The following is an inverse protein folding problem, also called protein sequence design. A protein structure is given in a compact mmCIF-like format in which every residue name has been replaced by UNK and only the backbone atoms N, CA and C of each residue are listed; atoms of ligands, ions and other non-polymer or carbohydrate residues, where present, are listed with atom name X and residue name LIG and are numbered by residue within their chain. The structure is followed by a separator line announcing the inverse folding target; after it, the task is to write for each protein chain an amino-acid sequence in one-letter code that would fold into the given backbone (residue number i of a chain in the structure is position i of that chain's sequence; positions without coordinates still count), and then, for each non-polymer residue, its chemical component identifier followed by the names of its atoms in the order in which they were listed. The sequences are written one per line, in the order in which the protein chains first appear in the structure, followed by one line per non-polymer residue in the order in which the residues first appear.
data_IF_721530099315
#
_entry.id   IF_721530099315
#
_cell.length_a   1.000
_cell.length_b   1.000
_cell.length_c   1.000
_cell.angle_alpha   90.00
_cell.angle_beta   90.00
_cell.angle_gamma   90.00
#
_symmetry.space_group_name_H-M   'P 1'
#
loop_
_entity.id
_entity.type
_entity.pdbx_description
1 polymer ?
#
# COMPACT_ATOMS: atom_id res chain seq x y z
N UNK A 1 -6.88 -3.95 0.29
CA UNK A 1 -5.90 -3.66 -1.03
C UNK A 1 -5.10 -4.59 -1.21
N UNK A 2 -4.97 -5.28 -2.36
CA UNK A 2 -4.44 -6.79 -2.33
C UNK A 2 -3.16 -6.51 -3.30
N UNK A 3 -1.94 -7.72 -3.31
CA UNK A 3 -1.28 -7.61 -4.47
C UNK A 3 -1.56 -7.25 -5.93
N UNK A 4 -0.84 -6.49 -6.88
CA UNK A 4 -0.44 -6.81 -7.81
C UNK A 4 -0.86 -7.94 -8.48
N UNK A 5 -2.18 -7.48 -9.67
CA UNK A 5 -1.85 -9.05 -10.38
C UNK A 5 -0.48 -9.28 -11.34
N UNK A 6 -0.31 -10.82 -11.37
CA UNK A 6 0.78 -11.11 -11.61
C UNK A 6 2.08 -11.27 -10.87
N UNK A 7 2.05 -10.60 -9.12
CA UNK A 7 3.42 -10.62 -8.04
C UNK A 7 4.10 -11.37 -8.62
N UNK A 8 3.39 -12.70 -8.38
CA UNK A 8 3.98 -13.79 -8.46
C UNK A 8 4.22 -14.57 -9.44
N UNK A 9 4.82 -14.87 -10.12
CA UNK A 9 5.41 -15.85 -10.87
C UNK A 9 4.32 -17.01 -11.44
N UNK A 10 3.44 -16.81 -12.79
CA UNK A 10 2.45 -17.92 -12.60
C UNK A 10 1.10 -18.14 -12.21
N UNK A 11 1.10 -16.81 -11.26
CA UNK A 11 0.10 -16.62 -10.57
C UNK A 11 -0.88 -15.60 -10.61
N UNK A 12 -2.04 -15.65 -11.39
CA UNK A 12 -2.62 -14.69 -11.67
C UNK A 12 -3.31 -13.51 -10.79
N UNK A 13 -3.15 -13.77 -9.77
CA UNK A 13 -3.59 -13.40 -8.54
C UNK A 13 -3.76 -14.24 -7.29
N UNK A 14 -3.04 -13.64 -6.15
CA UNK A 14 -2.34 -14.84 -4.94
C UNK A 14 -3.81 -14.36 -3.93
N UNK A 15 -4.83 -13.23 -3.96
CA UNK A 15 -6.05 -13.47 -3.13
C UNK A 15 -7.08 -13.62 -3.66
N UNK A 16 -6.98 -15.40 -2.51
CA UNK A 16 -8.53 -15.85 -2.88
C UNK A 16 -10.01 -15.83 -3.31
N UNK A 17 -10.24 -16.25 -5.10
CA UNK A 17 -11.10 -16.19 -5.36
C UNK A 17 -12.65 -16.14 -4.36
N UNK A 18 -12.82 -16.88 -3.75
CA UNK A 18 -13.71 -17.01 -2.56
C UNK A 18 -13.71 -15.77 -1.38
N UNK A 19 -12.88 -15.72 -1.10
CA UNK A 19 -13.04 -14.27 0.18
C UNK A 19 -13.41 -13.19 -0.99
N UNK A 20 -13.12 -13.40 -1.78
CA UNK A 20 -12.98 -12.00 -2.32
C UNK A 20 -14.07 -11.73 -2.82
N UNK A 21 -15.06 -12.94 -3.64
CA UNK A 21 -16.62 -12.60 -3.83
C UNK A 21 -17.31 -12.51 -2.49
N UNK A 22 -16.63 -13.01 -1.41
CA UNK A 22 -17.71 -12.88 0.03
C UNK A 22 -17.54 -11.54 0.43
N UNK A 23 -16.42 -11.26 0.34
CA UNK A 23 -15.98 -9.46 0.71
C UNK A 23 -16.93 -8.75 0.01
N UNK A 24 -16.92 -9.16 -1.56
CA UNK A 24 -17.72 -7.61 -2.27
C UNK A 24 -19.19 -8.00 -2.09
N UNK A 25 -19.57 -9.31 -1.57
CA UNK A 25 -21.37 -9.18 -1.07
C UNK A 25 -21.64 -8.68 0.11
N UNK A 26 -20.12 -8.40 0.95
CA UNK A 26 -20.52 -7.37 1.89
C UNK A 26 -20.33 -6.42 2.13
N UNK A 27 -20.04 -5.94 0.78
CA UNK A 27 -20.23 -4.33 0.37
C UNK A 27 -18.83 -3.61 0.65
N UNK A 28 -17.73 -4.73 0.88
CA UNK A 28 -16.08 -4.49 0.52
C UNK A 28 -15.70 -3.85 -0.53
N UNK A 29 -15.40 -2.77 -0.78
CA UNK A 29 -14.32 -2.61 -2.15
C UNK A 29 -12.52 -2.89 -1.38
N UNK A 30 -12.86 -4.04 -2.92
CA UNK A 30 -11.19 -4.55 -2.91
C UNK A 30 -10.63 -4.16 -4.30
N UNK A 31 -9.26 -3.67 -3.89
CA UNK A 31 -8.58 -2.71 -4.87
C UNK A 31 -7.38 -3.73 -5.28
N UNK A 32 -7.27 -4.12 -6.45
CA UNK A 32 -6.07 -4.80 -7.14
C UNK A 32 -5.08 -3.90 -7.78
N UNK A 33 -4.24 -3.57 -7.69
CA UNK A 33 -3.84 -2.47 -8.65
C UNK A 33 -1.64 -2.75 -8.49
N UNK A 34 -1.10 -1.99 -9.67
CA UNK A 34 0.23 -1.50 -9.08
C UNK A 34 0.55 -0.99 -8.10
N UNK A 35 1.52 -1.10 -7.26
CA UNK A 35 1.87 -0.51 -6.22
C UNK A 35 2.40 0.88 -6.19
N UNK A 36 1.67 1.78 -5.76
CA UNK A 36 2.03 3.03 -5.32
C UNK A 36 3.39 3.60 -5.42
N UNK A 37 4.09 2.90 -4.37
CA UNK A 37 6.02 3.16 -4.18
C UNK A 37 6.43 2.07 -5.14
N UNK A 38 5.49 1.49 -5.57
CA UNK A 38 6.37 0.10 -6.95
C UNK A 38 6.11 0.38 -8.06
N UNK A 39 6.27 -0.75 -8.81
CA UNK A 39 5.40 -0.55 -10.43
C UNK A 39 6.65 0.07 -10.96
N UNK A 40 7.24 1.37 -12.07
CA UNK A 40 8.07 1.12 -12.91
C UNK A 40 9.22 1.73 -12.11
N UNK A 41 9.51 1.91 -10.81
CA UNK A 41 10.35 2.33 -9.69
C UNK A 41 11.16 1.03 -9.61
N UNK A 42 10.34 -0.05 -9.26
CA UNK A 42 11.25 -1.56 -9.15
C UNK A 42 11.61 -2.26 -10.23
N UNK A 43 10.64 -1.83 -11.35
CA UNK A 43 11.22 -2.24 -12.60
C UNK A 43 13.02 -1.80 -12.62
N UNK A 44 13.37 -0.47 -12.52
CA UNK A 44 14.42 0.23 -12.61
C UNK A 44 15.23 -0.30 -11.96
N UNK A 45 15.02 -0.28 -10.59
CA UNK A 45 15.86 -0.99 -9.16
C UNK A 45 16.60 -2.35 -9.76
N UNK A 46 15.76 -3.22 -9.79
CA UNK A 46 15.82 -4.76 -10.47
C UNK A 46 16.85 -5.35 -11.42
N UNK A 47 16.41 -4.15 -12.82
CA UNK A 47 17.21 -4.36 -13.76
C UNK A 47 18.45 -3.76 -13.82
N UNK A 48 18.99 -2.37 -13.62
CA UNK A 48 20.01 -1.71 -13.48
C UNK A 48 20.31 -1.31 -12.02
N UNK A 49 20.15 -1.95 -11.43
CA UNK A 49 20.41 -1.37 -9.92
C UNK A 49 20.33 0.06 -9.42
N UNK A 50 20.45 0.27 -8.37
CA UNK A 50 20.62 1.74 -8.04
C UNK A 50 19.40 2.18 -7.00
N UNK A 51 18.90 3.11 -7.19
CA UNK A 51 17.72 3.83 -6.17
C UNK A 51 16.75 4.88 -6.75
N UNK A 52 15.73 4.44 -7.02
CA UNK A 52 14.39 5.20 -7.59
C UNK A 52 14.03 5.89 -6.94
N UNK A 53 13.42 7.01 -7.22
CA UNK A 53 12.78 7.83 -6.39
C UNK A 53 11.53 7.48 -5.56
N UNK A 54 10.96 6.12 -6.01
CA UNK A 54 10.26 5.24 -5.40
C UNK A 54 10.60 4.26 -4.05
N UNK A 55 11.41 4.18 -4.80
CA UNK A 55 12.35 3.04 -4.14
C UNK A 55 13.09 3.74 -3.09
N UNK A 56 13.18 4.88 -3.02
CA UNK A 56 13.93 5.97 -1.55
C UNK A 56 13.07 5.90 -1.17
N UNK A 57 11.84 6.83 -1.16
CA UNK A 57 10.85 6.90 -0.27
C UNK A 57 10.21 5.38 0.08
N UNK A 58 9.97 4.69 -0.24
CA UNK A 58 9.57 3.09 0.23
C UNK A 58 10.53 2.67 1.32
N UNK A 59 11.86 3.08 1.21
CA UNK A 59 12.91 2.80 1.96
C UNK A 59 13.03 3.47 3.50
N UNK A 60 12.56 4.82 3.01
CA UNK A 60 13.05 6.09 4.36
C UNK A 60 11.26 5.77 4.57
N UNK A 61 10.40 5.23 4.53
CA UNK A 61 9.00 5.12 5.40
C UNK A 61 9.43 3.95 6.32
N UNK A 62 10.52 2.50 5.71
CA UNK A 62 10.71 1.17 6.37
C UNK A 62 11.60 2.05 7.41
N UNK A 63 12.21 3.00 7.52
CA UNK A 63 13.03 3.11 8.67
C UNK A 63 11.95 3.37 9.88
N UNK A 64 10.11 2.97 9.82
CA UNK A 64 9.90 3.22 10.89
C UNK A 64 9.22 1.21 10.91
N UNK A 65 9.17 0.79 10.38
CA UNK A 65 8.97 -0.64 9.78
C UNK A 65 8.07 -1.05 8.52
N UNK A 66 8.20 -1.92 8.43
CA UNK A 66 7.91 -2.39 6.95
C UNK A 66 6.56 -1.98 7.05
N UNK A 67 5.78 -2.68 8.29
CA UNK A 67 4.52 -1.99 7.77
C UNK A 67 3.61 -0.50 7.73
N UNK A 68 4.55 0.51 8.12
CA UNK A 68 4.39 1.90 7.52
C UNK A 68 4.53 1.98 6.37
N UNK A 69 5.58 1.62 5.68
CA UNK A 69 5.41 1.57 4.12
C UNK A 69 4.39 0.96 3.03
N UNK A 70 3.75 -0.26 3.67
CA UNK A 70 2.64 -0.52 2.75
C UNK A 70 1.41 0.49 3.48
N UNK A 71 1.13 0.70 4.61
CA UNK A 71 0.26 1.59 5.06
C UNK A 71 -0.06 2.74 4.37
N UNK A 72 0.88 3.48 3.86
CA UNK A 72 1.02 4.83 2.83
C UNK A 72 0.66 4.03 1.87
N UNK A 73 1.61 3.06 1.22
CA UNK A 73 1.18 2.76 -0.13
C UNK A 73 -0.44 2.33 -0.21
N UNK A 74 -0.83 1.58 0.37
CA UNK A 74 -2.31 1.24 0.08
C UNK A 74 -3.01 1.99 0.45
N UNK A 75 -3.06 3.81 1.18
CA UNK A 75 -3.80 4.34 1.32
C UNK A 75 -3.99 5.68 -0.01
N UNK A 76 -2.40 5.59 -0.83
CA UNK A 76 -2.60 6.33 -2.04
C UNK A 76 -3.49 5.21 -2.80
N UNK A 77 -3.00 3.88 -2.82
CA UNK A 77 -3.65 3.12 -3.81
C UNK A 77 -5.16 3.29 -3.83
N UNK A 78 -5.46 3.35 -2.70
CA UNK A 78 -7.20 3.34 -2.36
C UNK A 78 -7.45 4.66 -2.75
N UNK A 79 -6.95 5.77 -2.30
CA UNK A 79 -7.44 7.02 -3.18
C UNK A 79 -7.34 7.23 -4.70
N UNK A 80 -6.37 6.73 -5.54
CA UNK A 80 -6.46 6.69 -6.88
C UNK A 80 -7.12 5.45 -7.82
N UNK A 81 -7.75 5.14 -6.74
CA UNK A 81 -8.85 4.25 -7.24
C UNK A 81 -10.20 4.67 -6.96
N UNK A 82 -10.27 6.03 -6.48
CA UNK A 82 -11.43 6.73 -5.90
C UNK A 82 -12.66 6.08 -4.54
N UNK A 83 -11.88 5.21 -3.89
CA UNK A 83 -12.69 5.10 -2.86
C UNK A 83 -12.73 5.48 -2.01
N UNK A 84 -11.18 6.58 -1.77
CA UNK A 84 -10.99 7.59 -0.52
C UNK A 84 -11.28 8.91 -1.22
N UNK A 85 -11.49 9.85 -0.71
CA UNK A 85 -11.65 10.97 -1.22
C UNK A 85 -10.63 12.01 -0.92
N UNK A 86 -9.42 12.74 -1.31
CA UNK A 86 -8.42 13.46 -1.17
C UNK A 86 -8.94 14.63 0.09
N UNK A 87 -8.20 14.35 1.06
CA UNK A 87 -8.23 15.43 2.44
C UNK A 87 -8.93 14.22 3.65
N UNK A 88 -9.66 13.33 3.23
CA UNK A 88 -10.11 12.59 4.31
C UNK A 88 -9.56 11.64 5.21
N UNK A 89 -9.68 11.79 6.28
CA UNK A 89 -9.03 11.04 7.59
C UNK A 89 -9.33 9.90 7.31
N UNK A 90 -8.48 8.35 7.18
CA UNK A 90 -8.30 7.23 7.36
C UNK A 90 -7.45 6.43 8.06
N UNK A 91 -7.89 5.29 8.72
CA UNK A 91 -7.04 4.47 9.42
C UNK A 91 -6.62 3.35 8.26
N UNK A 92 -5.39 3.28 8.01
CA UNK A 92 -4.83 2.54 7.53
C UNK A 92 -4.06 1.36 8.01
N UNK A 93 -4.10 -0.23 7.56
CA UNK A 93 -3.83 -1.15 9.27
C UNK A 93 -2.63 -2.19 7.69
N UNK A 94 -1.98 -2.01 7.92
CA UNK A 94 -0.44 -2.80 7.38
C UNK A 94 0.01 -4.10 8.33
N UNK A 95 1.00 -4.43 8.06
CA UNK A 95 2.00 -5.70 8.19
C UNK A 95 3.17 -5.87 7.35
N UNK A 96 3.81 -6.78 8.34
CA UNK A 96 5.44 -7.38 7.81
C UNK A 96 4.91 -9.01 7.39
N UNK A 97 5.27 -9.42 5.88
CA UNK A 97 5.36 -10.36 5.39
C UNK A 97 4.19 -10.89 5.26
N UNK A 98 3.61 -10.63 6.82
CA UNK A 98 1.94 -11.76 6.84
C UNK A 98 1.22 -11.18 7.90
N UNK A 99 -0.07 -10.81 7.52
CA UNK A 99 -0.85 -10.18 9.02
C UNK A 99 -0.84 -8.95 8.74
N UNK A 100 -1.00 -8.36 9.55
CA UNK A 100 -1.07 -6.95 10.39
C UNK A 100 -0.91 -6.39 11.33
N UNK A 101 0.37 -5.41 11.72
CA UNK A 101 1.58 -5.32 12.75
C UNK A 101 1.21 -3.63 12.59
N UNK A 102 1.06 -3.34 11.93
CA UNK A 102 0.79 -1.46 11.77
C UNK A 102 -0.88 -0.98 11.71
N UNK A 103 -0.96 -0.08 12.23
CA UNK A 103 -1.88 0.76 11.82
C UNK A 103 -1.28 2.23 12.00
N UNK A 104 -1.94 3.36 10.94
CA UNK A 104 -1.70 4.77 11.17
C UNK A 104 -3.27 5.18 10.77
N UNK A 105 -3.12 6.93 11.26
CA UNK A 105 -4.29 7.51 11.26
C UNK A 105 -3.81 8.38 10.03
N UNK A 106 -4.18 8.28 8.73
CA UNK A 106 -3.51 8.97 7.59
C UNK A 106 -4.45 10.14 7.13
N UNK A 107 -4.13 11.35 6.46
CA UNK A 107 -4.55 12.53 5.66
C UNK A 107 -4.42 11.79 4.50
N UNK A 108 -5.33 11.23 3.53
CA UNK A 108 -5.68 10.86 2.09
C UNK A 108 -5.25 11.54 1.23
N UNK A 109 -4.28 11.33 -0.11
CA UNK A 109 -4.52 12.28 -1.12
C UNK A 109 -3.67 10.66 -2.40
N UNK A 110 -4.11 11.49 -3.35
CA UNK A 110 -3.71 10.76 -4.72
C UNK A 110 -1.78 10.33 -4.77
N UNK A 111 -1.49 9.57 -5.43
CA UNK A 111 -0.14 9.77 -5.52
C UNK A 111 0.63 10.63 -6.48
N UNK A 112 0.20 11.02 -7.31
CA UNK A 112 0.79 12.43 -8.01
C UNK A 112 0.78 13.16 -6.81
N UNK A 113 0.05 13.51 -5.82
CA UNK A 113 0.26 14.54 -5.00
C UNK A 113 0.43 14.15 -3.46
N UNK A 114 1.41 12.92 -3.73
CA UNK A 114 2.30 12.07 -2.84
C UNK A 114 2.61 13.55 -1.28
N UNK A 115 3.22 13.92 -1.17
CA UNK A 115 3.96 15.20 -0.66
C UNK A 115 2.92 15.92 0.02
N UNK A 116 1.30 15.78 -0.05
CA UNK A 116 0.64 16.05 0.48
C UNK A 116 -0.42 15.12 1.30
N UNK A 117 0.47 14.06 1.48
CA UNK A 117 -0.08 12.88 2.41
C UNK A 117 0.30 13.43 3.64
N UNK A 118 -0.56 13.12 5.05
CA UNK A 118 -0.31 13.27 6.61
C UNK A 118 -0.45 12.25 7.02
N UNK A 119 0.32 11.70 7.62
CA UNK A 119 0.72 10.63 8.80
C UNK A 119 0.20 11.62 10.14
N UNK A 120 -0.89 11.54 10.34
CA UNK A 120 -1.27 12.14 11.63
C UNK A 120 -1.22 11.26 13.18
N UNK A 121 -1.33 9.86 12.94
CA UNK A 121 -1.21 9.53 14.46
C UNK A 121 -0.45 8.03 14.12
N UNK A 122 0.35 7.14 14.64
CA UNK A 122 1.03 5.70 14.82
C UNK A 122 0.06 5.40 16.00
N UNK A 123 -0.95 4.25 15.51
CA UNK A 123 -1.82 3.69 16.76
C UNK A 123 -1.27 2.35 16.95
N UNK A 124 -0.08 1.70 16.23
CA UNK A 124 0.22 0.53 16.48
C UNK A 124 1.23 0.43 15.34
N UNK A 125 2.70 -0.05 15.81
CA UNK A 125 3.55 -0.39 15.21
C UNK A 125 4.63 -1.62 15.73
N UNK A 126 5.85 -2.13 14.85
CA UNK A 126 6.45 -3.44 15.58
C UNK A 126 7.82 -2.05 16.32
N UNK A 127 8.38 -2.71 17.26
CA UNK A 127 9.44 -2.09 18.24
C UNK A 127 10.72 -2.90 18.12
N UNK A 128 10.90 -3.91 17.00
CA UNK A 128 11.84 -4.74 16.83
C UNK A 128 12.87 -3.75 15.46
#
# INVERSE_FOLDING_TARGET
VTHVSWFREGVKQEFNEDLHSNLIERGVKVITAAHALGGICSAVDKKYGGLSPGGLIANVLRTFCEGMKVAVEIALMATDAGYVKPGEDVIAVAGTGRGADTAVLITATVSRRFFDLRVKKILAKPIY
#
